data_IF_463606167374
#
_entry.id   IF_463606167374
#
_cell.length_a   1.000
_cell.length_b   1.000
_cell.length_c   1.000
_cell.angle_alpha   90.00
_cell.angle_beta   90.00
_cell.angle_gamma   90.00
#
_symmetry.space_group_name_H-M   'P 1'
#
loop_
_entity.id
_entity.type
_entity.pdbx_description
1 polymer ?
#
# COMPACT_ATOMS: atom_id res chain seq x y z
N UNK A 1 -21.25 -10.89 -29.09
CA UNK A 1 -21.87 -9.54 -28.57
C UNK A 1 -20.25 -9.38 -27.51
N UNK A 2 -19.24 -8.51 -28.03
CA UNK A 2 -18.10 -8.60 -26.62
C UNK A 2 -18.35 -7.07 -26.28
N UNK A 3 -18.78 -7.88 -25.22
CA UNK A 3 -18.62 -6.35 -23.95
C UNK A 3 -17.31 -6.39 -24.17
N UNK A 4 -17.04 -4.96 -24.45
CA UNK A 4 -15.79 -4.32 -23.96
C UNK A 4 -16.22 -3.11 -22.98
N UNK A 5 -15.89 -4.08 -21.79
CA UNK A 5 -15.41 -3.33 -20.39
C UNK A 5 -14.50 -2.22 -20.83
N UNK A 6 -15.01 -1.13 -21.22
CA UNK A 6 -14.60 0.29 -21.01
C UNK A 6 -14.19 0.26 -19.86
N UNK A 7 -12.87 -0.37 -19.47
CA UNK A 7 -12.49 0.51 -18.04
C UNK A 7 -12.46 2.17 -17.63
N UNK A 8 -13.33 2.48 -17.62
CA UNK A 8 -13.13 3.69 -17.19
C UNK A 8 -12.04 4.56 -16.69
N UNK A 9 -11.43 5.26 -17.81
CA UNK A 9 -9.65 5.57 -17.13
C UNK A 9 -10.22 6.89 -15.65
N UNK A 10 -9.23 6.18 -14.84
CA UNK A 10 -9.24 6.69 -13.06
C UNK A 10 -9.28 8.22 -13.54
N UNK A 11 -10.24 8.81 -12.87
CA UNK A 11 -10.52 10.65 -12.99
C UNK A 11 -10.27 10.99 -11.83
N UNK A 12 -9.61 11.94 -12.16
CA UNK A 12 -8.73 13.09 -10.57
C UNK A 12 -9.63 14.13 -10.63
N UNK A 13 -9.98 14.64 -9.41
CA UNK A 13 -10.24 15.99 -9.03
C UNK A 13 -8.99 16.75 -9.14
N UNK A 14 -9.54 18.08 -10.03
CA UNK A 14 -8.26 19.00 -9.57
C UNK A 14 -9.07 20.37 -9.42
N UNK A 15 -8.49 21.64 -9.02
CA UNK A 15 -8.87 22.84 -8.94
C UNK A 15 -8.46 24.04 -9.40
N UNK A 16 -8.70 24.61 -10.31
CA UNK A 16 -8.52 25.72 -11.21
C UNK A 16 -8.99 27.02 -10.56
N UNK A 17 -8.25 28.05 -10.14
CA UNK A 17 -8.95 29.41 -9.79
C UNK A 17 -8.69 30.10 -10.71
N UNK A 18 -9.30 31.50 -10.81
CA UNK A 18 -10.13 32.69 -11.43
C UNK A 18 -8.81 32.82 -12.31
N UNK A 19 -7.22 32.79 -11.33
CA UNK A 19 -6.15 33.69 -11.46
C UNK A 19 -5.57 32.65 -12.56
N UNK A 20 -5.10 31.39 -12.68
CA UNK A 20 -4.99 30.45 -13.35
C UNK A 20 -6.02 30.09 -14.57
N UNK A 21 -6.99 30.66 -14.85
CA UNK A 21 -8.09 30.67 -15.92
C UNK A 21 -7.94 31.48 -16.37
N UNK A 22 -7.45 32.31 -16.21
CA UNK A 22 -7.49 33.46 -17.27
C UNK A 22 -6.31 33.43 -18.02
N UNK A 23 -4.92 33.15 -17.06
CA UNK A 23 -3.86 32.63 -17.77
C UNK A 23 -3.95 31.58 -18.99
N UNK A 24 -4.59 30.70 -18.46
CA UNK A 24 -4.74 29.51 -19.43
C UNK A 24 -5.59 30.11 -20.99
N UNK A 25 -6.29 30.80 -20.68
CA UNK A 25 -7.36 31.61 -21.90
C UNK A 25 -6.26 32.29 -22.62
N UNK A 26 -5.80 33.28 -21.71
CA UNK A 26 -4.45 34.17 -22.58
C UNK A 26 -3.54 33.49 -23.29
N UNK A 27 -3.37 31.96 -22.84
CA UNK A 27 -2.10 31.42 -23.46
C UNK A 27 -2.91 30.40 -24.67
N UNK A 28 -4.46 30.45 -24.31
CA UNK A 28 -4.42 29.49 -25.18
C UNK A 28 -4.64 27.52 -25.27
N UNK A 29 -4.31 27.27 -23.66
CA UNK A 29 -3.79 26.34 -23.42
C UNK A 29 -5.33 25.90 -22.29
N UNK A 30 -5.38 23.96 -22.32
CA UNK A 30 -6.54 23.62 -21.51
C UNK A 30 -7.94 24.10 -21.60
N UNK A 31 -8.54 24.10 -22.69
CA UNK A 31 -9.83 25.08 -23.18
C UNK A 31 -10.53 24.20 -22.29
N UNK A 32 -10.53 22.90 -21.95
CA UNK A 32 -11.66 22.07 -21.68
C UNK A 32 -11.69 22.74 -19.77
N UNK A 33 -10.63 23.05 -19.10
CA UNK A 33 -10.52 23.61 -17.73
C UNK A 33 -11.15 25.29 -17.74
N UNK A 34 -12.18 25.52 -18.24
CA UNK A 34 -12.68 26.82 -18.29
C UNK A 34 -13.89 26.55 -17.10
N UNK A 35 -14.55 27.79 -16.32
CA UNK A 35 -15.79 27.64 -15.77
C UNK A 35 -16.89 27.21 -15.85
N UNK A 36 -17.13 27.65 -17.13
CA UNK A 36 -18.33 26.80 -17.86
C UNK A 36 -18.37 25.17 -18.26
N UNK A 37 -17.34 24.87 -18.39
CA UNK A 37 -16.99 23.21 -18.10
C UNK A 37 -16.90 22.51 -16.54
N UNK A 38 -16.47 23.57 -15.52
CA UNK A 38 -16.29 22.78 -14.31
C UNK A 38 -17.66 21.76 -13.90
N UNK A 39 -17.22 20.43 -13.17
CA UNK A 39 -18.56 20.22 -12.84
C UNK A 39 -19.55 20.06 -11.38
N UNK A 40 -17.91 21.34 -10.79
CA UNK A 40 -18.96 22.22 -9.62
C UNK A 40 -17.45 23.43 -9.52
N UNK A 41 -18.35 24.86 -9.50
CA UNK A 41 -17.81 25.81 -8.57
C UNK A 41 -17.85 26.08 -6.79
N UNK A 42 -16.36 26.43 -6.71
CA UNK A 42 -16.56 26.63 -4.84
C UNK A 42 -16.38 28.12 -5.19
N UNK A 43 -16.68 28.82 -3.86
CA UNK A 43 -16.65 30.00 -3.62
C UNK A 43 -16.95 30.87 -4.52
N UNK A 44 -17.79 30.49 -4.96
CA UNK A 44 -18.39 31.04 -6.79
C UNK A 44 -17.31 31.74 -7.56
N UNK A 45 -16.31 31.21 -8.02
CA UNK A 45 -15.04 31.06 -8.55
C UNK A 45 -14.35 29.86 -9.25
N UNK A 46 -13.75 29.55 -8.24
CA UNK A 46 -12.80 28.27 -8.71
C UNK A 46 -13.58 27.03 -9.15
N UNK A 47 -12.79 26.62 -9.96
CA UNK A 47 -13.50 25.91 -11.03
C UNK A 47 -13.36 24.49 -10.74
N UNK A 48 -14.14 23.21 -10.37
CA UNK A 48 -13.58 21.75 -10.22
C UNK A 48 -13.34 21.30 -11.33
N UNK A 49 -12.82 20.85 -11.81
CA UNK A 49 -12.47 20.04 -12.90
C UNK A 49 -12.34 18.22 -12.23
N UNK A 50 -12.95 17.24 -13.28
CA UNK A 50 -12.61 16.12 -13.35
C UNK A 50 -12.28 16.01 -14.37
N UNK A 51 -10.77 15.13 -14.59
CA UNK A 51 -10.00 15.32 -15.64
C UNK A 51 -9.30 13.66 -15.94
N UNK A 52 -8.86 13.12 -16.41
CA UNK A 52 -7.89 11.95 -16.91
C UNK A 52 -6.42 12.25 -16.15
N UNK A 53 -5.98 11.13 -15.42
CA UNK A 53 -4.66 11.55 -14.59
C UNK A 53 -3.38 11.52 -15.98
N UNK A 54 -3.79 11.73 -16.92
CA UNK A 54 -2.68 11.76 -18.21
C UNK A 54 -3.15 13.51 -18.05
N UNK A 55 -3.76 13.56 -18.68
CA UNK A 55 -4.49 15.56 -18.27
C UNK A 55 -3.84 15.79 -17.50
N UNK A 56 -4.11 15.42 -15.89
CA UNK A 56 -3.69 16.20 -14.71
C UNK A 56 -2.45 16.02 -14.64
N UNK A 57 -1.67 14.84 -15.25
CA UNK A 57 -0.05 15.15 -15.23
C UNK A 57 0.36 16.09 -16.50
N UNK A 58 -0.08 16.22 -17.96
CA UNK A 58 0.54 17.27 -18.58
C UNK A 58 0.24 18.86 -17.68
N UNK A 59 -1.06 18.97 -16.96
CA UNK A 59 -1.20 20.40 -16.38
C UNK A 59 -0.11 20.27 -15.47
N UNK A 60 0.38 19.41 -14.47
CA UNK A 60 1.40 19.21 -13.34
C UNK A 60 2.46 19.88 -14.02
N UNK A 61 3.19 19.37 -15.23
CA UNK A 61 4.17 19.53 -15.82
C UNK A 61 4.47 21.13 -16.28
N UNK A 62 3.41 21.42 -16.94
CA UNK A 62 2.61 23.14 -17.57
C UNK A 62 2.90 24.07 -15.89
N UNK A 63 2.22 23.81 -15.06
CA UNK A 63 2.37 24.49 -13.47
C UNK A 63 3.50 24.25 -12.96
N UNK A 64 4.50 23.45 -13.25
CA UNK A 64 5.87 23.44 -12.18
C UNK A 64 6.54 24.23 -13.57
N UNK A 65 6.52 24.14 -14.66
CA UNK A 65 7.53 25.17 -15.72
C UNK A 65 6.55 26.21 -15.55
N UNK A 66 5.60 27.29 -14.99
CA UNK A 66 5.66 28.43 -14.51
C UNK A 66 5.69 28.92 -13.30
N UNK A 67 5.49 28.38 -12.55
CA UNK A 67 6.02 28.77 -11.07
C UNK A 67 7.07 28.94 -10.89
N UNK A 68 8.15 28.49 -11.86
CA UNK A 68 9.64 28.94 -12.25
C UNK A 68 9.82 30.02 -13.14
N UNK A 69 9.03 30.61 -14.05
CA UNK A 69 9.01 31.64 -14.81
C UNK A 69 9.08 32.96 -14.31
N UNK A 70 10.03 33.66 -14.34
CA UNK A 70 10.45 34.83 -13.70
C UNK A 70 9.28 36.16 -14.52
N UNK A 71 9.40 35.78 -15.61
CA UNK A 71 8.76 36.73 -16.86
C UNK A 71 7.06 37.12 -16.03
N UNK A 72 7.05 36.19 -15.28
CA UNK A 72 5.26 36.54 -14.89
C UNK A 72 4.84 37.34 -14.10
N UNK A 73 3.64 38.19 -13.98
CA UNK A 73 3.35 39.35 -13.14
C UNK A 73 3.24 38.29 -11.66
N UNK A 74 3.51 39.40 -10.76
CA UNK A 74 3.44 39.20 -9.38
C UNK A 74 2.68 38.31 -8.56
N UNK A 75 2.56 36.92 -8.34
CA UNK A 75 1.28 36.16 -7.92
C UNK A 75 1.18 35.33 -8.42
N UNK A 76 1.30 35.45 -10.20
CA UNK A 76 1.30 34.43 -11.02
C UNK A 76 1.61 32.91 -10.44
N UNK A 77 3.59 32.83 -10.09
CA UNK A 77 4.31 32.17 -9.89
C UNK A 77 3.38 31.26 -8.81
N UNK A 78 3.34 31.93 -7.72
CA UNK A 78 2.55 31.66 -6.20
C UNK A 78 1.23 30.71 -6.89
N UNK A 79 0.61 31.22 -7.62
CA UNK A 79 -0.44 30.22 -8.19
C UNK A 79 -0.74 29.13 -8.25
N UNK A 80 0.76 28.83 -9.82
CA UNK A 80 0.80 27.68 -10.39
C UNK A 80 1.47 27.21 -8.89
N UNK A 81 2.27 27.04 -8.23
CA UNK A 81 2.69 26.25 -7.20
C UNK A 81 1.86 25.79 -6.21
N UNK A 82 0.49 26.60 -6.11
CA UNK A 82 -0.07 26.18 -5.03
C UNK A 82 -1.38 25.05 -5.93
N UNK A 83 -1.24 25.11 -7.49
CA UNK A 83 -2.02 24.46 -8.47
C UNK A 83 -0.94 22.70 -8.15
N UNK A 84 0.05 22.91 -8.59
CA UNK A 84 0.83 22.23 -8.93
C UNK A 84 0.86 21.06 -7.25
N UNK A 85 0.95 21.72 -5.82
CA UNK A 85 0.51 20.85 -5.22
C UNK A 85 -0.88 20.29 -4.90
N UNK A 86 -1.45 21.04 -5.49
CA UNK A 86 -2.80 20.24 -5.29
C UNK A 86 -3.15 19.25 -6.25
N UNK A 87 -2.22 19.56 -7.34
CA UNK A 87 -2.53 18.13 -8.35
C UNK A 87 -1.77 17.12 -7.90
N UNK A 88 -0.54 17.20 -7.21
CA UNK A 88 0.61 16.29 -6.92
C UNK A 88 -0.63 15.41 -5.83
N UNK A 89 -1.42 16.43 -4.82
CA UNK A 89 -2.10 15.53 -3.64
C UNK A 89 -3.13 14.91 -4.08
N UNK A 90 -3.75 15.53 -5.40
CA UNK A 90 -5.12 14.76 -5.72
C UNK A 90 -4.00 13.18 -6.52
N UNK A 91 -3.57 13.30 -7.27
CA UNK A 91 -2.83 12.34 -7.78
C UNK A 91 -1.83 11.19 -6.71
N UNK A 92 -1.66 11.38 -5.33
CA UNK A 92 -1.06 10.73 -4.38
C UNK A 92 -2.03 10.17 -4.12
N UNK A 93 -3.26 10.51 -3.52
CA UNK A 93 -4.69 10.41 -2.71
C UNK A 93 -5.40 9.02 -3.80
N UNK A 94 -5.67 9.52 -5.12
CA UNK A 94 -5.88 8.16 -5.92
C UNK A 94 -5.16 7.41 -5.83
N UNK A 95 -3.69 7.23 -5.82
CA UNK A 95 -3.13 5.98 -5.72
C UNK A 95 -2.78 5.39 -4.36
N UNK A 96 -3.42 6.45 -3.56
CA UNK A 96 -3.78 5.27 -1.90
C UNK A 96 -5.28 5.49 -2.03
N UNK A 97 -5.82 5.46 -2.40
CA UNK A 97 -7.48 5.16 -2.59
C UNK A 97 -7.66 3.76 -2.02
N UNK A 98 -8.18 3.54 -1.22
CA UNK A 98 -8.81 2.19 -0.13
C UNK A 98 -7.73 1.50 0.18
N UNK A 99 -6.16 2.26 0.75
CA UNK A 99 -5.25 1.56 1.06
C UNK A 99 -5.13 2.16 2.44
N UNK A 100 -4.30 1.52 3.40
CA UNK A 100 -3.46 2.31 4.50
C UNK A 100 -2.06 2.15 5.01
N UNK A 101 -1.94 3.64 5.22
CA UNK A 101 -0.45 3.78 6.10
C UNK A 101 -0.15 2.84 6.47
N UNK A 102 0.80 1.40 6.05
CA UNK A 102 1.89 1.06 7.33
C UNK A 102 2.37 2.05 8.47
N UNK A 103 1.49 1.60 9.68
CA UNK A 103 1.81 1.96 11.13
C UNK A 103 3.47 1.40 11.29
N UNK A 104 4.22 0.57 10.99
CA UNK A 104 5.03 0.02 11.32
C UNK A 104 4.82 -1.60 12.53
N UNK A 105 5.81 -2.46 12.42
CA UNK A 105 5.86 -3.30 12.96
C UNK A 105 5.57 -3.04 14.94
N UNK A 106 6.13 -2.62 15.24
CA UNK A 106 5.99 -2.06 16.38
C UNK A 106 4.33 -1.58 17.35
N UNK A 107 4.01 -0.68 16.25
CA UNK A 107 2.62 -0.62 16.36
C UNK A 107 1.51 -1.35 16.35
N UNK A 108 1.91 -2.25 15.69
CA UNK A 108 0.46 -3.25 15.14
C UNK A 108 1.28 -4.61 16.27
N UNK A 109 2.34 -4.81 16.47
CA UNK A 109 2.87 -5.74 17.47
C UNK A 109 1.93 -5.14 18.37
N UNK A 110 2.00 -4.15 19.30
CA UNK A 110 1.45 -3.64 20.46
C UNK A 110 -0.50 -3.52 20.24
N UNK A 111 -0.74 -3.39 19.46
CA UNK A 111 -2.26 -3.34 19.12
C UNK A 111 -3.25 -5.53 19.03
N UNK A 112 -1.95 -5.90 19.23
CA UNK A 112 -2.29 -7.44 18.97
C UNK A 112 -1.45 -8.47 20.09
N UNK A 113 -0.75 -8.49 20.88
CA UNK A 113 0.05 -8.73 21.82
C UNK A 113 -0.75 -9.69 22.96
N UNK A 114 -2.07 -9.30 23.02
CA UNK A 114 -3.03 -10.65 23.68
C UNK A 114 -3.36 -11.85 23.20
N UNK A 115 -2.52 -12.77 22.62
CA UNK A 115 -2.54 -13.87 21.98
C UNK A 115 -1.53 -14.36 22.32
N UNK A 116 -1.49 -15.69 22.89
CA UNK A 116 -0.36 -16.69 23.59
C UNK A 116 0.16 -17.14 22.09
N UNK A 117 1.51 -17.62 22.54
CA UNK A 117 1.99 -17.96 21.95
C UNK A 117 2.82 -19.67 22.50
N UNK A 118 2.29 -21.18 21.57
CA UNK A 118 2.16 -22.45 21.83
C UNK A 118 3.64 -23.13 21.36
N UNK A 119 4.44 -23.02 20.62
CA UNK A 119 5.88 -22.95 20.11
C UNK A 119 6.93 -22.31 20.29
N UNK A 120 7.89 -23.13 20.60
CA UNK A 120 9.20 -22.02 20.97
C UNK A 120 10.28 -21.79 19.96
N UNK A 121 11.34 -21.27 19.48
CA UNK A 121 12.29 -21.19 18.94
C UNK A 121 13.20 -22.31 18.85
N UNK A 122 13.04 -23.37 17.64
CA UNK A 122 13.94 -24.69 17.64
C UNK A 122 12.98 -25.72 17.78
N UNK A 123 11.70 -25.93 18.19
CA UNK A 123 10.89 -26.94 18.22
C UNK A 123 10.57 -27.71 16.66
N UNK A 124 11.06 -28.75 16.70
CA UNK A 124 10.20 -29.48 15.57
C UNK A 124 8.69 -29.53 15.60
N UNK A 125 8.04 -29.55 14.42
CA UNK A 125 7.04 -29.26 13.90
C UNK A 125 6.53 -29.44 12.45
N UNK A 126 5.35 -30.39 12.43
CA UNK A 126 5.04 -30.89 11.10
C UNK A 126 3.93 -29.44 10.37
N UNK A 127 4.30 -29.33 8.97
CA UNK A 127 3.42 -28.77 8.51
C UNK A 127 3.12 -28.44 7.27
N UNK A 128 1.43 -28.49 7.09
CA UNK A 128 0.76 -29.03 6.28
C UNK A 128 0.89 -28.00 5.44
N UNK A 129 0.62 -28.20 3.92
CA UNK A 129 0.67 -27.03 2.91
C UNK A 129 -0.39 -27.62 2.01
N UNK A 130 -1.68 -26.79 1.62
CA UNK A 130 -3.07 -27.46 1.08
C UNK A 130 -3.47 -29.07 1.46
N UNK A 131 -3.63 -29.51 0.65
CA UNK A 131 -3.42 -30.90 0.45
C UNK A 131 -2.95 -31.92 0.70
N UNK A 132 -1.65 -31.69 1.23
CA UNK A 132 -0.69 -32.49 1.63
C UNK A 132 -1.31 -33.20 3.33
N UNK A 133 -1.45 -34.53 2.90
CA UNK A 133 -1.70 -35.70 4.09
C UNK A 133 -0.81 -35.57 5.09
N UNK A 134 0.63 -35.81 4.97
CA UNK A 134 1.23 -36.26 5.57
C UNK A 134 2.39 -35.59 6.22
N UNK A 135 1.78 -33.53 6.09
CA UNK A 135 2.78 -32.74 6.21
C UNK A 135 4.48 -33.19 6.01
N UNK A 136 5.18 -31.47 6.06
CA UNK A 136 6.63 -31.96 6.55
C UNK A 136 7.33 -31.26 7.54
N UNK A 137 8.25 -31.69 7.78
CA UNK A 137 8.61 -31.93 8.83
C UNK A 137 9.78 -30.23 8.65
N UNK A 138 9.35 -29.28 9.72
CA UNK A 138 10.03 -28.00 9.87
C UNK A 138 10.36 -27.49 11.30
N UNK A 139 11.04 -26.31 11.10
CA UNK A 139 11.65 -26.16 12.43
C UNK A 139 11.28 -24.58 12.49
N UNK A 140 10.97 -24.53 13.79
CA UNK A 140 10.46 -23.13 14.14
C UNK A 140 12.03 -22.06 14.35
N UNK A 141 11.98 -21.29 13.27
CA UNK A 141 12.93 -20.36 13.38
C UNK A 141 12.91 -19.29 13.75
N UNK A 142 11.73 -18.73 14.08
CA UNK A 142 11.41 -17.47 14.61
C UNK A 142 10.37 -17.83 15.21
N UNK A 143 10.04 -17.56 16.59
CA UNK A 143 8.25 -17.56 17.59
C UNK A 143 7.63 -17.03 16.71
N UNK A 144 5.90 -17.19 17.75
CA UNK A 144 4.45 -16.94 17.64
C UNK A 144 4.92 -14.94 17.65
N UNK A 145 5.10 -14.52 16.30
CA UNK A 145 4.74 -12.72 16.53
C UNK A 145 4.10 -12.51 15.23
N UNK A 146 4.04 -11.12 15.15
CA UNK A 146 3.77 -10.55 13.75
C UNK A 146 4.93 -10.56 12.95
N UNK A 147 4.65 -10.81 11.54
CA UNK A 147 5.44 -10.22 10.00
C UNK A 147 4.70 -9.64 9.08
N UNK A 148 5.98 -8.45 8.25
CA UNK A 148 5.46 -8.21 7.16
C UNK A 148 5.24 -9.23 6.13
N UNK A 149 4.21 -9.76 5.92
CA UNK A 149 3.96 -10.73 4.87
C UNK A 149 3.43 -10.04 3.33
N UNK A 150 4.47 -10.40 2.28
CA UNK A 150 3.90 -9.90 0.97
C UNK A 150 2.34 -10.36 0.48
N UNK A 151 1.81 -9.60 0.13
CA UNK A 151 0.47 -10.06 -0.41
C UNK A 151 -0.31 -8.69 -1.43
N UNK A 152 -0.85 -9.78 -2.58
CA UNK A 152 -1.03 -8.61 -3.64
C UNK A 152 -2.18 -7.74 -3.36
N UNK A 153 -3.01 -8.42 -2.10
CA UNK A 153 -4.67 -7.93 -1.65
C UNK A 153 -4.04 -7.32 -0.29
N UNK A 154 -2.12 -6.78 0.35
CA UNK A 154 -2.25 -6.61 1.40
C UNK A 154 -2.86 -4.80 1.65
N UNK A 155 -3.35 -4.68 2.57
CA UNK A 155 -4.52 -3.01 3.23
C UNK A 155 -3.20 -2.32 3.81
N UNK A 156 -2.07 -2.33 3.51
CA UNK A 156 -0.63 -1.84 3.44
C UNK A 156 0.13 -1.77 2.41
N UNK A 157 0.22 -0.06 2.10
CA UNK A 157 1.96 0.12 0.98
C UNK A 157 2.87 0.70 1.54
N UNK A 158 3.82 0.06 1.13
CA UNK A 158 4.87 0.33 1.70
C UNK A 158 5.50 1.82 1.15
N UNK A 159 6.84 2.32 1.02
CA UNK A 159 7.61 3.72 0.52
C UNK A 159 7.79 2.71 -1.13
N UNK A 160 8.14 1.85 -1.09
CA UNK A 160 8.47 1.40 -2.44
C UNK A 160 7.06 0.16 -3.12
N UNK A 161 6.08 1.26 -3.33
CA UNK A 161 5.41 0.60 -3.45
C UNK A 161 4.70 -1.15 -3.23
N UNK A 162 4.99 -1.73 -2.28
CA UNK A 162 4.59 -2.90 -1.56
C UNK A 162 3.57 -3.21 -1.69
N UNK A 163 2.41 -3.99 -2.04
CA UNK A 163 1.49 -4.32 -1.31
C UNK A 163 2.01 -5.34 0.14
N UNK A 164 1.56 -5.20 1.54
CA UNK A 164 1.66 -5.83 2.82
C UNK A 164 0.66 -5.99 3.86
N UNK A 165 0.67 -7.33 4.49
CA UNK A 165 -0.06 -7.70 5.02
C UNK A 165 0.79 -8.25 6.46
N UNK A 166 0.02 -7.79 7.65
CA UNK A 166 0.45 -8.25 8.90
C UNK A 166 0.02 -9.15 9.59
N UNK A 167 0.56 -9.86 9.99
CA UNK A 167 -0.02 -11.57 9.87
C UNK A 167 1.23 -12.12 11.51
N UNK A 168 -0.16 -12.95 12.13
CA UNK A 168 0.56 -13.63 13.44
C UNK A 168 0.62 -15.17 12.78
N UNK A 169 2.27 -15.38 13.39
CA UNK A 169 2.49 -16.90 12.51
C UNK A 169 3.83 -16.73 13.23
N UNK A 170 4.23 -18.15 12.83
CA UNK A 170 5.77 -18.50 12.69
C UNK A 170 6.35 -18.07 11.36
N UNK A 171 8.38 -18.24 11.69
CA UNK A 171 8.41 -18.54 10.29
C UNK A 171 9.84 -19.85 10.85
N UNK A 172 9.28 -20.59 9.78
CA UNK A 172 9.75 -22.09 9.70
C UNK A 172 10.93 -22.01 9.05
N UNK A 173 11.22 -23.31 9.17
CA UNK A 173 12.44 -23.66 8.08
C UNK A 173 12.11 -24.85 7.67
N UNK A 174 12.44 -25.46 6.31
CA UNK A 174 12.08 -26.96 5.82
C UNK A 174 13.39 -26.94 5.07
N UNK A 175 13.10 -28.74 5.05
CA UNK A 175 14.19 -29.38 4.82
C UNK A 175 14.50 -29.34 3.61
N UNK A 176 13.57 -29.55 2.71
CA UNK A 176 12.68 -29.57 1.09
C UNK A 176 12.67 -27.84 0.48
N UNK A 177 12.53 -27.10 1.04
CA UNK A 177 11.93 -26.01 0.14
C UNK A 177 13.68 -24.87 0.43
N UNK A 178 14.74 -25.08 1.80
CA UNK A 178 15.89 -24.66 1.42
C UNK A 178 16.16 -23.00 2.41
N UNK A 179 14.51 -22.48 2.16
CA UNK A 179 14.65 -21.42 2.88
C UNK A 179 13.06 -20.76 3.71
N UNK A 180 13.29 -19.87 4.21
CA UNK A 180 12.60 -19.46 5.39
C UNK A 180 11.11 -18.66 4.98
N UNK A 181 9.98 -19.40 5.28
CA UNK A 181 8.93 -18.72 4.76
C UNK A 181 7.99 -18.43 6.13
N UNK A 182 6.41 -17.69 6.02
CA UNK A 182 5.64 -17.05 7.31
C UNK A 182 4.98 -18.67 7.00
N UNK A 183 4.35 -18.96 8.09
CA UNK A 183 3.09 -19.61 8.29
C UNK A 183 2.14 -19.44 9.58
N UNK A 184 1.07 -19.47 9.15
CA UNK A 184 -0.06 -19.55 10.37
C UNK A 184 0.20 -20.45 11.32
N UNK A 185 -0.20 -19.90 12.66
CA UNK A 185 -0.07 -20.96 13.60
C UNK A 185 -1.08 -21.97 13.63
N UNK A 186 -2.07 -21.84 12.64
CA UNK A 186 -3.10 -23.09 12.78
C UNK A 186 -2.20 -24.09 11.78
N UNK A 187 -1.35 -24.12 10.47
CA UNK A 187 -0.86 -24.69 9.53
C UNK A 187 0.31 -25.30 10.30
N UNK A 188 0.47 -25.83 11.49
CA UNK A 188 1.42 -26.18 12.39
C UNK A 188 0.98 -27.07 13.66
N UNK A 189 1.29 -28.41 13.39
CA UNK A 189 0.62 -29.38 14.23
C UNK A 189 2.28 -29.67 15.44
N UNK A 190 2.33 -30.37 16.49
CA UNK A 190 2.95 -31.51 17.27
C UNK A 190 3.26 -32.35 16.56
N UNK A 191 4.64 -32.51 16.54
CA UNK A 191 5.55 -34.75 16.29
C UNK A 191 4.43 -35.74 16.75
N UNK A 192 3.33 -34.98 17.89
CA UNK A 192 2.82 -36.23 18.41
C UNK A 192 1.07 -35.91 18.37
N UNK A 193 1.16 -35.58 17.00
CA UNK A 193 -0.42 -35.21 16.51
C UNK A 193 -1.43 -34.32 17.36
N UNK A 194 -1.18 -34.06 18.53
CA UNK A 194 -1.65 -33.50 19.33
C UNK A 194 -2.31 -31.82 18.87
N UNK A 195 -3.55 -31.64 18.82
CA UNK A 195 -4.26 -30.48 18.36
C UNK A 195 -3.70 -29.32 19.26
N UNK A 196 -3.03 -28.23 19.29
CA UNK A 196 -2.10 -27.60 19.63
C UNK A 196 -2.88 -26.09 20.11
N UNK A 197 -3.82 -25.89 19.68
CA UNK A 197 -4.41 -24.44 19.03
C UNK A 197 -5.96 -24.65 19.14
N UNK A 198 -6.62 -23.56 20.03
CA UNK A 198 -8.11 -23.51 19.77
C UNK A 198 -8.45 -22.37 18.53
N UNK A 199 -8.99 -23.37 17.86
CA UNK A 199 -9.31 -22.75 16.31
C UNK A 199 -9.96 -21.45 15.73
N UNK A 200 -9.60 -20.65 15.14
CA UNK A 200 -9.89 -19.54 14.56
C UNK A 200 -9.91 -19.81 13.11
N UNK A 201 -11.08 -20.68 12.37
CA UNK A 201 -10.82 -21.31 11.15
C UNK A 201 -11.01 -20.07 10.06
N UNK A 202 -9.55 -19.70 8.92
CA UNK A 202 -9.81 -19.08 8.34
C UNK A 202 -8.85 -19.50 7.19
N UNK A 203 -9.28 -19.57 5.88
CA UNK A 203 -8.33 -20.54 4.87
C UNK A 203 -6.95 -20.17 4.50
N UNK A 204 -6.34 -20.95 3.68
CA UNK A 204 -5.27 -21.15 3.29
C UNK A 204 -4.66 -20.38 2.69
N UNK A 205 -3.86 -19.30 2.61
CA UNK A 205 -2.68 -18.79 2.09
C UNK A 205 -1.52 -18.94 2.52
N UNK A 206 -0.90 -19.66 1.77
CA UNK A 206 0.57 -19.08 1.52
C UNK A 206 1.30 -18.00 1.10
N UNK A 207 1.95 -17.27 1.96
CA UNK A 207 2.30 -16.13 1.63
C UNK A 207 3.89 -16.12 1.83
N UNK A 208 4.52 -15.35 1.29
CA UNK A 208 6.05 -15.11 1.03
C UNK A 208 6.30 -13.93 2.15
N UNK A 209 7.61 -13.87 3.04
CA UNK A 209 8.18 -13.05 3.71
C UNK A 209 9.08 -12.42 2.55
N UNK A 210 8.83 -10.59 2.66
CA UNK A 210 9.53 -9.53 2.53
C UNK A 210 11.34 -10.20 2.53
N UNK A 211 12.36 -10.06 1.90
CA UNK A 211 13.99 -11.02 1.97
C UNK A 211 14.86 -10.04 3.15
N UNK A 212 14.28 -8.44 3.57
CA UNK A 212 14.85 -7.92 4.17
C UNK A 212 14.65 -7.76 5.83
N UNK A 213 13.68 -8.65 6.24
CA UNK A 213 14.09 -9.09 7.59
C UNK A 213 15.31 -9.68 8.04
N UNK A 214 16.59 -9.01 8.27
CA UNK A 214 17.68 -9.75 9.40
C UNK A 214 17.43 -9.28 10.60
N UNK A 215 16.68 -10.22 11.05
CA UNK A 215 16.71 -10.18 12.50
C UNK A 215 17.63 -9.65 13.26
N UNK A 216 18.55 -8.49 13.90
CA UNK A 216 19.70 -8.49 14.60
C UNK A 216 19.64 -9.18 15.83
N UNK A 217 20.26 -10.35 16.17
CA UNK A 217 20.66 -10.73 17.50
C UNK A 217 21.86 -10.30 17.88
N UNK A 218 21.94 -9.47 18.35
CA UNK A 218 23.00 -9.19 19.78
C UNK A 218 22.15 -9.68 21.27
N UNK A 219 22.52 -10.56 22.03
CA UNK A 219 23.69 -11.46 22.48
C UNK A 219 24.63 -10.61 23.00
N UNK A 220 24.09 -10.84 24.82
CA UNK A 220 25.40 -10.40 25.83
C UNK A 220 24.90 -11.02 26.70
N UNK A 221 25.63 -12.06 26.61
CA UNK A 221 25.42 -12.53 28.14
C UNK A 221 26.68 -12.31 28.80
N UNK A 222 26.45 -12.38 30.48
CA UNK A 222 27.26 -12.59 31.49
C UNK A 222 26.44 -12.32 32.60
#
# INVERSE_FOLDING_TARGET
>A
METTNTTAEPLVTIRISPVIERDFERRGVFPELRQKNAYRTINSATGVHLISLKTAREILDDAKAQNRNRDLPRGLPVAYGSLAKNITASLKQEARNGLQDDPGMAEVQRRQAAASACFQIGDSVLYFRGADEYGQEATIVNGYQMYPVISDDGPYITSDDERRRYQNGYVIWTKAAGHRFFVPAHTLTRNDCKPSHIRLVASPSVSRIATNYTGQRQGASA
#
